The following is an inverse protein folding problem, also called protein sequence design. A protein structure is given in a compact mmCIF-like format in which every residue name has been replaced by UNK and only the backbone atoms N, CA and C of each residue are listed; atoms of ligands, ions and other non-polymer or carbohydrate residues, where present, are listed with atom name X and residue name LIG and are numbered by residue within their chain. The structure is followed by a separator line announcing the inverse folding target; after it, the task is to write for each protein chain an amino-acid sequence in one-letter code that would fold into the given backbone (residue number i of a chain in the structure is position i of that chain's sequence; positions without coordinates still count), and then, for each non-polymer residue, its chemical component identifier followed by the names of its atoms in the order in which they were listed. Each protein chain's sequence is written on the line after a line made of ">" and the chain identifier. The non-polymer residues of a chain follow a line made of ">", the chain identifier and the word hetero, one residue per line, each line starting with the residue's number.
data_IF_011653898061
#
_entry.id   IF_011653898061
#
_cell.length_a   1.000
_cell.length_b   1.000
_cell.length_c   1.000
_cell.angle_alpha   90.00
_cell.angle_beta   90.00
_cell.angle_gamma   90.00
#
_symmetry.space_group_name_H-M   'P 1'
#
loop_
_entity.id
_entity.type
_entity.pdbx_description
1 polymer ?
#
# COMPACT_ATOMS: atom_id res chain seq x y z
N UNK A 1 -3.83 14.85 11.71
CA UNK A 1 -3.22 15.93 12.92
C UNK A 1 -2.31 16.88 12.32
N UNK A 2 -2.34 17.78 13.01
CA UNK A 2 -0.98 18.72 12.69
C UNK A 2 -0.29 19.02 14.14
N UNK A 3 1.38 18.74 13.21
CA UNK A 3 1.81 18.44 12.30
C UNK A 3 1.61 17.45 11.71
N UNK A 4 1.55 17.23 9.83
CA UNK A 4 1.39 16.18 9.35
C UNK A 4 2.75 15.16 10.00
N UNK A 5 2.35 13.90 10.46
CA UNK A 5 3.53 13.04 10.40
C UNK A 5 3.91 12.70 8.87
N UNK A 6 5.88 12.56 8.92
CA UNK A 6 6.29 11.71 8.03
C UNK A 6 5.22 10.36 7.46
N UNK A 7 5.21 10.00 6.62
CA UNK A 7 5.00 8.56 6.22
C UNK A 7 5.61 7.90 5.00
N UNK A 8 6.24 6.60 5.48
CA UNK A 8 6.77 5.76 4.40
C UNK A 8 6.05 5.07 3.78
N UNK A 9 6.08 5.25 2.37
CA UNK A 9 5.05 4.18 1.83
C UNK A 9 6.05 3.13 0.71
N UNK A 10 6.01 2.08 1.59
CA UNK A 10 7.18 0.87 1.23
C UNK A 10 6.69 -0.02 0.00
N UNK A 11 7.29 -0.14 -1.51
CA UNK A 11 6.89 -1.07 -2.44
C UNK A 11 7.33 -1.58 -2.97
N UNK A 12 7.02 -3.13 -2.24
CA UNK A 12 8.06 -4.02 -2.98
C UNK A 12 7.76 -4.43 -4.49
N UNK A 13 8.83 -4.33 -5.20
CA UNK A 13 8.32 -4.55 -6.66
C UNK A 13 9.77 -5.41 -7.80
N UNK A 14 9.30 -6.22 -8.75
CA UNK A 14 10.14 -7.30 -9.49
C UNK A 14 9.36 -7.25 -10.96
N UNK A 15 9.87 -6.98 -11.77
CA UNK A 15 10.09 -6.63 -13.28
C UNK A 15 8.72 -5.59 -12.99
N UNK A 16 7.30 -6.10 -13.69
CA UNK A 16 6.03 -5.24 -13.92
C UNK A 16 6.08 -3.76 -13.80
N UNK A 17 6.32 -3.46 -14.77
CA UNK A 17 6.82 -2.13 -14.82
C UNK A 17 5.80 -1.09 -14.75
N UNK A 18 4.71 -1.72 -15.47
CA UNK A 18 3.50 -0.71 -16.32
C UNK A 18 2.51 -0.95 -15.04
N UNK A 19 2.55 -1.70 -13.79
CA UNK A 19 1.97 -2.08 -12.64
C UNK A 19 2.57 -0.76 -11.94
N UNK A 20 3.70 -1.17 -11.81
CA UNK A 20 4.53 0.07 -10.76
C UNK A 20 4.13 1.63 -11.16
N UNK A 21 4.41 1.87 -12.41
CA UNK A 21 4.04 2.88 -13.07
C UNK A 21 2.76 3.80 -12.46
N UNK A 22 1.59 3.06 -12.68
CA UNK A 22 -0.35 3.74 -12.61
C UNK A 22 -0.14 3.36 -11.06
N UNK A 23 0.80 2.53 -10.47
CA UNK A 23 0.79 2.87 -8.81
C UNK A 23 1.45 3.71 -8.41
N UNK A 24 2.72 3.88 -9.00
CA UNK A 24 3.62 5.81 -8.22
C UNK A 24 2.52 6.74 -9.22
N UNK A 25 2.06 6.88 -10.34
CA UNK A 25 1.17 7.97 -10.50
C UNK A 25 -0.09 8.10 -9.78
N UNK A 26 -0.98 7.21 -9.97
CA UNK A 26 -1.57 6.99 -8.60
C UNK A 26 -1.47 8.03 -6.84
N UNK A 27 -0.49 7.45 -6.94
CA UNK A 27 -0.18 8.39 -5.18
C UNK A 27 0.53 9.47 -5.68
N UNK A 28 1.24 9.59 -6.71
CA UNK A 28 1.90 11.15 -6.53
C UNK A 28 0.38 12.20 -7.58
N UNK A 29 0.02 11.55 -8.07
CA UNK A 29 -1.41 12.63 -8.49
C UNK A 29 -2.87 12.63 -7.80
N UNK A 30 -3.03 11.60 -7.10
CA UNK A 30 -4.50 11.46 -6.05
C UNK A 30 -4.10 12.10 -4.70
N UNK A 31 -3.02 11.73 -3.96
CA UNK A 31 -3.15 11.86 -2.45
C UNK A 31 -2.96 13.28 -2.12
N UNK A 32 -3.75 13.64 -1.21
CA UNK A 32 -3.90 14.80 -0.83
C UNK A 32 -2.89 15.11 0.51
N UNK A 33 -2.81 13.93 1.43
CA UNK A 33 -1.82 14.07 2.04
C UNK A 33 0.08 14.22 1.60
N UNK A 34 0.05 15.81 2.11
CA UNK A 34 1.69 16.11 1.44
C UNK A 34 2.94 15.54 2.15
N UNK A 35 3.05 15.02 3.34
CA UNK A 35 4.26 14.58 3.65
C UNK A 35 4.42 13.03 3.79
N UNK A 36 4.61 13.29 2.79
CA UNK A 36 5.17 11.44 2.68
C UNK A 36 6.51 11.21 1.59
N UNK A 37 7.07 10.08 1.60
CA UNK A 37 8.37 9.12 0.85
C UNK A 37 7.77 8.08 0.55
N UNK A 38 7.96 7.74 -0.45
CA UNK A 38 7.94 6.41 -1.24
C UNK A 38 9.48 5.90 -1.66
N UNK A 39 9.44 4.77 -1.30
CA UNK A 39 10.74 3.73 -0.93
C UNK A 39 10.04 2.57 -2.01
N UNK A 40 10.78 2.37 -3.25
CA UNK A 40 10.05 1.32 -3.80
C UNK A 40 11.86 0.20 -3.73
N UNK A 41 11.42 -0.99 -3.28
CA UNK A 41 12.28 -2.33 -3.18
C UNK A 41 12.23 -3.18 -4.21
N UNK A 42 13.53 -2.87 -4.33
CA UNK A 42 13.75 -3.49 -6.19
C UNK A 42 13.99 -5.19 -5.79
N UNK A 43 13.48 -6.15 -5.80
CA UNK A 43 13.20 -7.73 -5.49
C UNK A 43 14.12 -8.74 -6.68
N UNK A 44 15.68 -8.33 -7.66
CA UNK A 44 15.41 -8.75 -8.58
C UNK A 44 15.02 -9.02 -9.63
N UNK A 45 14.84 -7.67 -10.53
CA UNK A 45 14.42 -7.55 -11.57
C UNK A 45 14.91 -8.23 -12.74
N UNK A 46 14.48 -8.47 -13.50
CA UNK A 46 15.44 -9.03 -14.42
C UNK A 46 15.05 -8.19 -16.15
N UNK A 47 14.29 -7.91 -15.99
CA UNK A 47 13.86 -6.90 -17.29
C UNK A 47 14.80 -5.61 -17.28
N UNK A 48 15.69 -5.26 -18.24
CA UNK A 48 16.23 -4.01 -18.40
C UNK A 48 15.44 -2.93 -18.19
N UNK A 49 14.18 -2.59 -18.80
CA UNK A 49 13.24 -1.38 -18.83
C UNK A 49 13.06 -1.13 -16.82
N UNK A 50 12.35 -2.47 -16.34
CA UNK A 50 12.59 -1.72 -14.80
C UNK A 50 13.57 -0.59 -14.51
N UNK A 51 14.66 -1.08 -14.53
CA UNK A 51 15.58 -0.05 -14.15
C UNK A 51 15.52 1.18 -14.86
N UNK A 52 15.75 0.97 -16.16
CA UNK A 52 15.17 2.81 -16.74
C UNK A 52 14.61 3.48 -16.53
N UNK A 53 13.15 2.54 -15.77
CA UNK A 53 11.85 3.22 -15.46
C UNK A 53 12.02 3.43 -14.03
N UNK A 54 13.10 3.01 -13.17
CA UNK A 54 13.43 3.23 -11.65
C UNK A 54 13.95 4.71 -11.96
N UNK A 55 15.27 4.90 -13.10
CA UNK A 55 15.85 6.04 -12.92
C UNK A 55 15.31 7.41 -13.66
N UNK A 56 13.93 6.75 -13.89
CA UNK A 56 12.90 8.02 -14.70
C UNK A 56 11.93 8.50 -13.32
N UNK A 57 11.85 7.87 -12.87
CA UNK A 57 10.63 7.76 -11.74
C UNK A 57 11.47 8.05 -10.94
N UNK A 58 13.01 8.15 -10.57
CA UNK A 58 13.59 9.13 -9.36
C UNK A 58 13.52 10.53 -9.83
N UNK A 59 13.93 11.16 -10.72
CA UNK A 59 14.04 12.15 -11.69
C UNK A 59 12.29 12.89 -11.91
N UNK A 60 11.36 11.77 -11.57
CA UNK A 60 10.11 12.65 -12.04
C UNK A 60 9.26 12.73 -10.89
N UNK A 61 9.33 12.07 -9.54
CA UNK A 61 8.74 12.07 -8.26
C UNK A 61 9.88 12.51 -7.25
N UNK A 62 9.01 14.05 -6.38
CA UNK A 62 9.97 13.83 -5.14
C UNK A 62 9.93 12.85 -4.26
N UNK A 63 10.91 12.61 -3.36
CA UNK A 63 10.85 11.69 -1.81
C UNK A 63 11.15 10.28 -2.71
N UNK A 64 11.10 9.96 -4.22
CA UNK A 64 11.40 8.53 -4.33
C UNK A 64 12.30 8.29 -4.29
N UNK A 65 12.45 6.89 -3.54
CA UNK A 65 13.66 5.97 -3.28
C UNK A 65 13.90 5.12 -3.59
N UNK A 66 14.74 4.16 -4.54
CA UNK A 66 14.51 3.00 -5.17
C UNK A 66 15.92 2.29 -4.21
N UNK A 67 15.36 0.86 -3.45
CA UNK A 67 16.82 0.58 -3.00
C UNK A 67 16.69 -0.97 -3.14
N UNK A 68 17.87 -1.91 -3.30
CA UNK A 68 17.51 -3.04 -3.86
C UNK A 68 17.69 -4.06 -2.94
N UNK A 69 17.57 -5.24 -2.88
CA UNK A 69 17.20 -6.22 -2.02
C UNK A 69 18.30 -6.73 -2.15
N UNK A 70 19.65 -7.37 -1.32
CA UNK A 70 20.55 -8.02 -1.41
C UNK A 70 19.84 -9.83 -1.70
N UNK A 71 19.24 -10.33 -1.02
CA UNK A 71 19.15 -11.56 -1.41
C UNK A 71 18.22 -12.26 -2.38
N UNK A 72 18.35 -13.35 -2.57
CA UNK A 72 17.38 -14.06 -3.71
C UNK A 72 16.26 -14.71 -3.77
N UNK A 73 15.35 -14.98 -4.23
CA UNK A 73 14.13 -14.96 -3.79
C UNK A 73 13.14 -14.15 -3.22
N UNK A 74 11.72 -14.80 -2.63
CA UNK A 74 10.48 -13.76 -2.27
C UNK A 74 10.23 -13.82 -0.96
N UNK A 75 10.15 -13.17 0.00
CA UNK A 75 10.12 -13.07 1.32
C UNK A 75 9.53 -11.76 1.85
N UNK A 76 8.46 -11.67 1.30
CA UNK A 76 7.54 -10.19 1.75
C UNK A 76 7.59 -9.73 2.82
N UNK A 77 7.68 -10.19 4.31
CA UNK A 77 8.40 -9.82 5.53
C UNK A 77 9.32 -9.32 5.77
N UNK A 78 10.75 -9.99 4.86
CA UNK A 78 12.17 -9.85 5.33
C UNK A 78 12.60 -8.62 4.21
N UNK A 79 11.72 -8.75 2.73
CA UNK A 79 11.94 -7.65 1.97
C UNK A 79 11.40 -6.04 2.56
N UNK A 80 9.78 -5.71 2.94
CA UNK A 80 9.38 -4.82 4.27
C UNK A 80 10.37 -4.52 4.93
N UNK A 81 11.07 -5.29 5.99
CA UNK A 81 11.40 -5.04 7.09
C UNK A 81 13.01 -4.44 6.59
N UNK A 82 13.95 -4.89 4.95
CA UNK A 82 14.67 -4.28 4.46
C UNK A 82 14.34 -2.69 4.25
N UNK A 83 13.57 -2.89 3.43
CA UNK A 83 12.75 -1.53 3.00
C UNK A 83 12.50 -0.51 4.25
N UNK A 84 12.62 -0.63 5.33
CA UNK A 84 12.16 -0.08 6.57
C UNK A 84 12.96 0.36 7.02
N UNK A 85 14.50 -0.02 6.62
CA UNK A 85 15.58 0.66 7.12
C UNK A 85 16.00 1.78 6.69
N UNK A 86 15.34 2.14 5.03
CA UNK A 86 15.45 3.21 4.29
C UNK A 86 14.36 4.26 4.56
N UNK A 87 13.52 4.33 5.29
CA UNK A 87 12.37 4.76 5.71
C UNK A 87 12.65 5.71 6.99
N UNK A 88 12.04 6.96 6.77
CA UNK A 88 12.33 7.95 7.45
C UNK A 88 10.96 8.76 8.60
N UNK A 89 9.92 7.56 8.05
CA UNK A 89 8.73 8.08 8.52
C UNK A 89 8.56 7.37 10.00
N UNK A 90 7.50 8.39 10.63
CA UNK A 90 6.97 8.03 11.98
C UNK A 90 5.84 6.75 11.46
N UNK A 91 5.05 6.52 10.36
CA UNK A 91 4.46 5.49 10.04
C UNK A 91 4.84 5.09 8.87
N UNK A 92 4.58 3.87 8.89
CA UNK A 92 5.33 2.88 7.90
C UNK A 92 3.69 2.43 6.97
N UNK A 93 3.46 2.27 5.30
CA UNK A 93 2.75 1.84 4.72
C UNK A 93 3.26 0.94 3.95
N UNK A 94 2.80 -0.72 3.95
CA UNK A 94 3.21 -1.89 3.17
C UNK A 94 2.19 -1.55 2.18
N UNK A 95 2.63 -1.30 0.68
CA UNK A 95 1.67 -1.38 -0.36
C UNK A 95 2.19 -2.31 -1.56
N UNK A 96 1.62 -2.96 -1.74
CA UNK A 96 1.90 -3.34 -3.08
C UNK A 96 1.99 -2.97 -4.81
N UNK A 97 2.50 -3.14 -5.50
CA UNK A 97 3.20 -2.53 -6.73
C UNK A 97 1.70 -2.33 -7.81
N UNK A 98 1.03 -3.37 -7.39
CA UNK A 98 -0.82 -3.63 -8.52
C UNK A 98 -1.27 -2.63 -7.88
N UNK A 99 -1.61 -1.47 -7.01
CA UNK A 99 -2.18 -0.81 -6.21
C UNK A 99 -2.60 0.80 -6.85
N UNK A 100 -3.85 0.83 -7.36
CA UNK A 100 -4.20 2.22 -7.85
C UNK A 100 -4.77 2.70 -6.70
N UNK A 101 -4.57 4.03 -6.38
CA UNK A 101 -5.30 5.16 -5.24
C UNK A 101 -6.16 5.61 -6.31
N UNK A 102 -7.75 5.69 -5.01
CA UNK A 102 -8.95 5.92 -5.84
C UNK A 102 -9.12 7.21 -5.36
N UNK A 103 -9.06 7.79 -4.34
CA UNK A 103 -9.62 8.68 -3.50
C UNK A 103 -8.34 9.90 -2.56
N UNK A 104 -8.58 11.21 -3.26
CA UNK A 104 -7.13 11.47 -2.06
C UNK A 104 -7.05 11.76 -0.86
N UNK A 105 -8.06 11.19 -0.19
CA UNK A 105 -8.09 11.56 1.01
C UNK A 105 -7.29 10.14 1.90
N UNK A 106 -7.39 9.20 0.91
CA UNK A 106 -7.14 7.69 1.51
C UNK A 106 -6.10 7.99 2.62
N UNK A 107 -4.89 8.15 2.21
CA UNK A 107 -3.72 8.09 3.24
C UNK A 107 -3.86 8.98 4.95
N UNK A 108 -4.69 9.82 4.58
CA UNK A 108 -5.02 10.70 5.69
C UNK A 108 -6.34 10.04 6.36
N UNK A 109 -7.16 9.05 6.16
CA UNK A 109 -8.34 8.52 6.79
C UNK A 109 -7.43 6.86 7.07
N UNK A 110 -6.56 6.31 6.57
CA UNK A 110 -5.62 5.17 7.75
C UNK A 110 -4.67 6.05 8.67
N UNK A 111 -4.11 7.06 8.45
CA UNK A 111 -3.48 7.64 9.46
C UNK A 111 -4.46 8.06 10.54
N UNK A 112 -5.94 8.37 10.21
CA UNK A 112 -6.46 8.82 11.40
C UNK A 112 -7.56 7.60 12.37
N UNK A 113 -7.10 6.45 11.91
CA UNK A 113 -7.40 5.21 13.06
C UNK A 113 -6.10 5.19 13.92
N UNK A 114 -4.61 5.60 13.36
CA UNK A 114 -3.63 5.26 14.14
C UNK A 114 -3.27 6.22 14.94
N UNK A 115 -2.96 6.97 14.38
CA UNK A 115 -2.66 8.48 15.03
C UNK A 115 -3.35 9.10 16.36
N UNK A 116 -4.18 8.77 16.98
CA UNK A 116 -4.88 9.38 17.54
C UNK A 116 -4.66 8.02 19.03
N UNK A 117 -4.73 8.99 20.28
CA UNK A 117 -4.67 8.00 21.75
C UNK A 117 -5.70 7.00 21.72
N UNK A 118 -5.32 5.71 22.02
CA UNK A 118 -5.87 4.49 21.51
C UNK A 118 -6.53 4.08 20.16
N UNK A 119 -5.47 4.85 19.01
CA UNK A 119 -5.87 4.07 18.00
C UNK A 119 -5.34 2.66 17.80
N UNK A 120 -5.35 2.19 16.60
CA UNK A 120 -5.03 1.15 16.15
C UNK A 120 -3.61 1.03 15.63
N UNK A 121 -3.03 -0.25 16.06
CA UNK A 121 -1.48 -0.09 15.81
C UNK A 121 -1.23 -0.61 14.69
N UNK A 122 -2.30 -1.23 13.58
CA UNK A 122 -2.39 -1.50 12.47
C UNK A 122 -3.50 -1.51 11.91
N UNK A 123 -3.16 -0.66 11.06
CA UNK A 123 -4.97 -0.25 10.00
C UNK A 123 -5.18 -0.85 8.77
N UNK A 124 -6.12 -1.32 7.83
CA UNK A 124 -6.11 -1.59 6.62
C UNK A 124 -7.03 -1.36 5.77
N UNK A 125 -6.38 -1.18 4.56
CA UNK A 125 -7.51 -0.64 3.65
C UNK A 125 -8.38 -1.06 2.93
N UNK A 126 -9.78 -0.72 3.21
CA UNK A 126 -10.72 -1.61 1.70
C UNK A 126 -10.21 -1.45 0.59
N UNK A 127 -10.42 -2.80 -0.36
CA UNK A 127 -10.14 -2.40 -1.71
C UNK A 127 -10.93 -3.13 -2.20
N UNK A 128 -10.95 -3.01 -4.13
CA UNK A 128 -11.70 -3.20 -4.66
C UNK A 128 -11.15 -3.60 -5.97
N UNK A 129 -11.85 -4.39 -6.85
CA UNK A 129 -11.19 -5.09 -7.94
C UNK A 129 -11.57 -3.86 -9.15
N UNK A 130 -11.09 -3.96 -10.60
CA UNK A 130 -11.58 -3.15 -10.92
C UNK A 130 -12.95 -3.01 -11.73
N UNK A 131 -13.81 -3.83 -11.71
CA UNK A 131 -14.89 -4.08 -11.63
C UNK A 131 -15.92 -3.45 -10.50
N UNK A 132 -15.65 -2.66 -10.05
CA UNK A 132 -15.85 -2.60 -8.62
C UNK A 132 -16.55 -3.14 -7.78
N UNK A 133 -15.82 -4.46 -7.36
CA UNK A 133 -16.19 -5.55 -6.21
C UNK A 133 -15.33 -5.47 -5.19
N UNK A 134 -15.93 -5.73 -4.50
CA UNK A 134 -14.86 -5.68 -3.15
C UNK A 134 -13.54 -6.73 -3.49
N UNK A 135 -12.74 -6.27 -2.82
CA UNK A 135 -11.41 -7.66 -3.28
C UNK A 135 -11.39 -8.18 -1.45
N UNK A 136 -11.04 -6.48 -0.73
CA UNK A 136 -10.66 -6.71 0.98
C UNK A 136 -11.66 -6.13 1.65
N UNK A 137 -12.25 -6.41 2.26
CA UNK A 137 -12.99 -5.48 3.52
C UNK A 137 -12.85 -6.69 4.94
N UNK A 138 -11.69 -7.00 5.36
CA UNK A 138 -11.16 -7.74 6.80
C UNK A 138 -11.18 -9.36 6.48
N UNK A 139 -9.92 -9.98 7.50
CA UNK A 139 -9.70 -11.04 7.42
C UNK A 139 -10.72 -12.05 8.45
N UNK A 140 -10.72 -13.34 7.91
CA UNK A 140 -11.66 -14.29 8.77
C UNK A 140 -10.90 -15.01 9.47
N UNK A 141 -10.37 -15.57 10.13
CA UNK A 141 -9.43 -16.30 10.77
C UNK A 141 -10.00 -17.57 11.01
N UNK A 142 -9.56 -18.98 10.18
CA UNK A 142 -10.12 -19.93 10.19
C UNK A 142 -10.76 -20.33 8.84
N UNK A 143 -10.94 -19.46 8.24
CA UNK A 143 -12.15 -19.26 6.92
C UNK A 143 -10.90 -20.12 5.83
N UNK A 144 -11.85 -21.05 5.06
CA UNK A 144 -10.78 -22.44 4.37
C UNK A 144 -9.37 -22.88 4.82
N UNK A 145 -9.36 -23.26 6.28
CA UNK A 145 -8.40 -23.90 7.05
C UNK A 145 -6.94 -22.74 7.91
N UNK A 146 -7.20 -21.73 6.93
CA UNK A 146 -6.21 -20.37 7.52
C UNK A 146 -6.70 -19.35 7.78
N UNK A 147 -7.29 -18.60 6.43
CA UNK A 147 -7.68 -17.40 6.78
C UNK A 147 -8.22 -16.76 5.50
N UNK A 148 -9.48 -16.22 5.40
CA UNK A 148 -10.27 -15.47 4.47
C UNK A 148 -10.45 -14.22 3.94
N UNK A 149 -10.79 -13.85 2.76
CA UNK A 149 -11.37 -12.27 2.93
C UNK A 149 -12.82 -12.36 3.47
N UNK A 150 -13.46 -11.39 3.94
CA UNK A 150 -14.84 -11.48 4.11
C UNK A 150 -15.36 -10.46 2.69
N UNK A 151 -16.54 -10.82 2.59
CA UNK A 151 -17.24 -10.00 1.69
C UNK A 151 -16.70 -9.63 0.39
N UNK A 152 -15.45 -10.81 0.13
CA UNK A 152 -14.97 -10.52 -1.49
C UNK A 152 -16.01 -11.18 -2.59
N UNK A 153 -15.80 -9.98 -3.36
CA UNK A 153 -16.76 -10.18 -4.87
C UNK A 153 -17.88 -9.38 -4.42
N UNK A 154 -18.59 -8.81 -3.46
CA UNK A 154 -19.47 -8.22 -3.17
C UNK A 154 -19.61 -6.79 -4.24
N UNK A 155 -21.28 -6.06 -4.62
CA UNK A 155 -20.53 -5.00 -5.14
C UNK A 155 -20.66 -4.11 -3.99
N UNK A 156 -19.67 -3.18 -4.55
CA UNK A 156 -19.68 -1.55 -4.05
C UNK A 156 -21.50 -0.80 -3.44
N UNK A 157 -20.79 -0.77 -2.20
CA UNK A 157 -22.38 -0.01 -1.51
C UNK A 157 -23.15 -0.89 -0.30
N UNK A 158 -22.57 -2.01 -0.79
CA UNK A 158 -23.52 -3.19 -0.21
C UNK A 158 -23.45 -3.20 1.35
N UNK A 159 -24.17 -3.43 1.93
CA UNK A 159 -23.85 -3.33 3.62
C UNK A 159 -22.77 -4.50 4.14
N UNK A 160 -22.83 -5.50 3.39
CA UNK A 160 -22.00 -6.27 4.11
C UNK A 160 -23.45 -7.53 4.96
N UNK A 161 -22.67 -8.50 5.76
CA UNK A 161 -23.15 -9.08 6.91
C UNK A 161 -23.20 -7.95 7.85
N UNK A 162 -24.33 -7.78 8.57
CA UNK A 162 -24.48 -7.18 10.25
C UNK A 162 -23.79 -5.58 9.91
N UNK A 163 -23.85 -5.18 8.60
CA UNK A 163 -23.15 -3.87 8.13
C UNK A 163 -21.72 -3.73 8.17
N UNK A 164 -21.19 -4.66 8.38
CA UNK A 164 -19.30 -5.21 8.74
C UNK A 164 -18.72 -4.18 7.24
N UNK A 165 -19.54 -4.30 6.37
CA UNK A 165 -18.78 -3.77 5.09
C UNK A 165 -19.06 -2.59 5.09
N UNK A 166 -20.03 -1.27 5.75
CA UNK A 166 -19.82 -0.43 6.04
C UNK A 166 -19.61 0.73 6.89
N UNK A 167 -18.94 -0.21 7.99
CA UNK A 167 -18.44 0.50 9.36
C UNK A 167 -16.58 -0.03 9.28
N UNK A 168 -15.92 0.38 9.98
CA UNK A 168 -14.49 0.34 10.73
C UNK A 168 -14.74 -0.94 11.43
N UNK A 169 -13.98 -1.80 11.10
CA UNK A 169 -13.75 -2.87 11.93
C UNK A 169 -12.58 -3.18 12.76
N UNK A 170 -13.01 -3.45 13.91
CA UNK A 170 -11.58 -4.00 14.79
C UNK A 170 -10.92 -5.13 15.01
#
# INVERSE_FOLDING_TARGET
>A
PEPQPLVSILIPNKDHTDDLEKCLHSIYAKTAYENFEVIVIENNSTDPATFAYYEEARKRYEGLKVVTWPEKGFNFSAINNFGRKAAQGEYLLLLNNDVEVRNGDWLTELLRQCAHPGGAAICGAMLYYPDETLQHAGVVTGLGGYAGHSHKYKKKGGSGYLFRAATVQD
#
